data_IF_230497756915
#
_entry.id   IF_230497756915
#
_cell.length_a   1.000
_cell.length_b   1.000
_cell.length_c   1.000
_cell.angle_alpha   90.00
_cell.angle_beta   90.00
_cell.angle_gamma   90.00
#
_symmetry.space_group_name_H-M   'P 1'
#
loop_
_entity.id
_entity.type
_entity.pdbx_description
1 polymer ?
#
# COMPACT_ATOMS: atom_id res chain seq x y z
N UNK A 1 6.26 -23.98 -0.13
CA UNK A 1 7.20 -22.52 -0.85
C UNK A 1 6.22 -21.71 -0.02
N UNK A 2 7.30 -20.26 0.08
CA UNK A 2 6.61 -18.82 0.89
C UNK A 2 5.40 -18.55 -0.32
N UNK A 3 4.72 -17.89 -0.02
CA UNK A 3 4.20 -17.11 -1.09
C UNK A 3 4.69 -16.22 -1.43
N UNK A 4 4.86 -15.90 -2.94
CA UNK A 4 5.70 -14.14 -3.54
C UNK A 4 4.74 -13.49 -3.28
N UNK A 5 4.70 -12.72 -2.77
CA UNK A 5 3.90 -11.49 -2.96
C UNK A 5 4.46 -10.32 -3.69
N UNK A 6 3.90 -9.44 -4.60
CA UNK A 6 4.36 -8.45 -5.42
C UNK A 6 3.62 -7.55 -5.25
N UNK A 7 4.31 -6.21 -4.67
CA UNK A 7 4.02 -4.90 -4.80
C UNK A 7 3.59 -4.05 -6.03
N UNK A 8 2.89 -3.45 -6.11
CA UNK A 8 2.71 -2.70 -7.83
C UNK A 8 2.30 -1.28 -7.08
N UNK A 9 2.55 -0.07 -7.82
CA UNK A 9 2.44 1.32 -7.23
C UNK A 9 2.35 1.77 -9.38
N UNK A 10 1.24 2.80 -9.58
CA UNK A 10 1.97 3.73 -10.56
C UNK A 10 1.64 5.11 -10.60
N UNK A 11 2.21 5.74 -11.28
CA UNK A 11 1.52 7.17 -11.21
C UNK A 11 1.43 7.21 -12.93
N UNK A 12 0.44 8.17 -13.25
CA UNK A 12 -0.67 8.14 -14.41
C UNK A 12 -1.81 9.58 -14.71
N UNK A 13 -2.19 9.97 -15.29
CA UNK A 13 -3.21 10.72 -15.78
C UNK A 13 -4.38 10.12 -15.47
N UNK A 14 -5.34 10.07 -14.37
CA UNK A 14 -6.62 9.42 -14.30
C UNK A 14 -7.74 9.86 -14.86
N UNK A 15 -7.60 11.12 -15.99
CA UNK A 15 -8.52 11.23 -16.93
C UNK A 15 -8.39 10.99 -18.27
N UNK A 16 -6.94 10.18 -18.52
CA UNK A 16 -6.65 9.42 -19.89
C UNK A 16 -6.28 7.74 -19.66
N UNK A 17 -7.63 7.12 -19.44
CA UNK A 17 -7.77 5.67 -19.41
C UNK A 17 -6.96 5.08 -20.57
N UNK A 18 -6.38 5.38 -21.68
CA UNK A 18 -5.00 4.98 -22.28
C UNK A 18 -3.71 4.62 -21.48
N UNK A 19 -3.29 3.63 -22.33
CA UNK A 19 -1.83 3.30 -21.92
C UNK A 19 -0.62 4.45 -21.76
N UNK A 20 -1.38 5.43 -22.83
CA UNK A 20 -0.68 6.83 -22.79
C UNK A 20 -1.03 8.16 -21.50
N UNK A 21 -1.50 7.43 -20.79
CA UNK A 21 -2.15 8.23 -19.58
C UNK A 21 -1.43 7.35 -18.36
N UNK A 22 -0.24 6.57 -18.88
CA UNK A 22 0.70 5.79 -17.86
C UNK A 22 1.71 6.56 -17.83
N UNK A 23 2.45 7.44 -16.60
CA UNK A 23 3.61 8.05 -16.35
C UNK A 23 4.89 7.02 -16.12
N UNK A 24 4.92 6.42 -14.89
CA UNK A 24 5.19 5.37 -14.38
C UNK A 24 4.67 4.47 -13.65
N UNK A 25 5.34 3.05 -13.80
CA UNK A 25 5.26 1.87 -12.95
C UNK A 25 6.30 1.33 -12.02
N UNK A 26 6.29 0.75 -11.15
CA UNK A 26 6.92 0.17 -10.02
C UNK A 26 6.48 -1.42 -9.92
N UNK A 27 7.42 -1.73 -9.48
CA UNK A 27 7.12 -3.41 -8.81
C UNK A 27 8.34 -3.51 -7.40
N UNK A 28 7.72 -4.24 -6.50
CA UNK A 28 8.94 -4.87 -5.23
C UNK A 28 8.20 -5.84 -5.25
N UNK A 29 9.08 -6.76 -4.50
CA UNK A 29 8.52 -8.32 -4.08
C UNK A 29 8.79 -8.32 -2.60
N UNK A 30 8.37 -9.48 -2.14
CA UNK A 30 8.79 -10.15 -0.35
C UNK A 30 10.26 -11.19 -0.14
N UNK A 31 10.41 -11.30 -1.92
CA UNK A 31 11.43 -12.78 -1.80
C UNK A 31 13.11 -11.82 -1.81
N UNK A 32 13.43 -10.45 -2.24
CA UNK A 32 14.37 -10.05 -1.96
C UNK A 32 14.15 -8.14 -2.48
N UNK A 33 14.71 -7.72 -1.23
CA UNK A 33 14.45 -6.08 -1.52
C UNK A 33 15.42 -5.85 -2.87
N UNK A 34 16.36 -6.46 -3.32
CA UNK A 34 17.14 -5.98 -4.62
C UNK A 34 16.08 -6.73 -6.10
N UNK A 35 15.02 -7.02 -5.73
CA UNK A 35 13.82 -7.35 -7.25
C UNK A 35 13.46 -6.09 -7.58
N UNK A 36 13.64 -4.69 -6.97
CA UNK A 36 12.84 -3.77 -7.58
C UNK A 36 12.84 -3.28 -9.08
N UNK A 37 12.40 -3.02 -9.56
CA UNK A 37 11.39 -2.98 -10.83
C UNK A 37 10.65 -1.29 -11.22
N UNK A 38 11.75 -0.70 -11.89
CA UNK A 38 11.16 0.46 -12.39
C UNK A 38 11.06 1.40 -13.43
N UNK A 39 10.13 1.74 -13.88
CA UNK A 39 9.93 1.95 -15.58
C UNK A 39 9.45 3.90 -15.22
N UNK A 40 9.93 4.33 -16.25
CA UNK A 40 9.24 5.69 -16.44
C UNK A 40 8.73 5.57 -18.44
N UNK A 41 7.85 5.83 -18.50
CA UNK A 41 7.03 5.47 -19.92
C UNK A 41 7.47 6.90 -21.08
N UNK A 42 7.80 6.44 -21.76
CA UNK A 42 8.39 7.45 -22.62
C UNK A 42 7.27 7.43 -23.92
N UNK A 43 6.17 6.63 -23.67
CA UNK A 43 5.26 7.12 -24.59
C UNK A 43 4.07 7.47 -24.06
N UNK A 44 3.99 8.22 -22.41
CA UNK A 44 3.49 9.04 -22.37
C UNK A 44 2.84 10.50 -22.75
N UNK A 45 1.66 10.73 -22.67
CA UNK A 45 1.06 12.43 -23.41
C UNK A 45 1.28 13.12 -21.99
N UNK A 46 2.61 13.67 -22.37
CA UNK A 46 2.90 14.52 -21.50
C UNK A 46 2.56 15.88 -21.65
N UNK A 47 1.83 16.59 -22.63
CA UNK A 47 1.49 17.77 -23.19
C UNK A 47 -0.02 17.41 -22.42
N UNK A 48 -0.78 16.45 -22.31
CA UNK A 48 -2.26 16.58 -21.39
C UNK A 48 -2.10 16.32 -19.72
N UNK A 49 -0.89 16.13 -19.48
CA UNK A 49 -1.08 16.22 -17.98
C UNK A 49 -0.46 17.71 -17.65
N UNK A 50 -0.14 18.73 -18.40
CA UNK A 50 0.66 20.26 -18.19
C UNK A 50 -0.29 21.21 -17.11
N UNK A 51 -1.89 20.81 -17.65
CA UNK A 51 -2.88 21.16 -17.14
C UNK A 51 -3.72 20.97 -15.64
N UNK A 52 -2.93 19.40 -15.61
CA UNK A 52 -3.84 18.63 -14.13
C UNK A 52 -3.49 19.68 -12.99
N UNK A 53 -3.92 19.79 -12.00
CA UNK A 53 -4.17 20.04 -10.80
C UNK A 53 -3.40 19.68 -9.84
N UNK A 54 -2.40 18.89 -9.93
CA UNK A 54 -2.14 18.15 -9.34
C UNK A 54 -0.86 17.27 -9.74
N UNK A 55 -0.37 16.79 -10.77
CA UNK A 55 0.83 15.78 -11.17
C UNK A 55 1.59 17.02 -11.37
N UNK A 56 1.82 18.18 -11.74
CA UNK A 56 2.97 19.07 -12.10
C UNK A 56 3.38 19.22 -10.74
N UNK A 57 2.97 19.23 -9.91
CA UNK A 57 3.68 19.60 -8.23
C UNK A 57 3.64 18.70 -7.48
N UNK A 58 3.33 17.65 -7.67
CA UNK A 58 3.14 16.01 -6.96
C UNK A 58 3.62 15.00 -7.57
N UNK A 59 4.08 14.62 -9.08
CA UNK A 59 4.55 13.76 -9.88
C UNK A 59 5.45 14.17 -10.13
N UNK A 60 5.54 15.38 -11.64
CA UNK A 60 6.46 15.79 -12.45
C UNK A 60 7.66 15.91 -11.99
N UNK A 61 7.87 16.31 -10.45
CA UNK A 61 9.24 16.65 -9.44
C UNK A 61 9.84 14.92 -9.35
N UNK A 62 9.06 14.00 -9.53
CA UNK A 62 10.02 12.17 -9.39
C UNK A 62 10.40 12.19 -11.13
N UNK A 63 9.49 12.94 -12.15
CA UNK A 63 9.96 12.04 -13.32
C UNK A 63 11.44 12.58 -14.16
N UNK A 64 11.95 12.26 -14.94
CA UNK A 64 12.91 12.73 -15.88
C UNK A 64 12.62 13.83 -16.97
N UNK A 65 11.86 15.14 -16.61
CA UNK A 65 11.11 16.02 -17.21
C UNK A 65 11.76 17.05 -17.09
N UNK A 66 11.99 18.36 -18.25
CA UNK A 66 11.72 19.66 -17.95
C UNK A 66 10.50 20.72 -18.10
N UNK A 67 10.40 21.19 -17.30
CA UNK A 67 9.08 22.11 -17.52
C UNK A 67 9.10 22.68 -17.47
N UNK A 68 8.56 23.90 -18.33
CA UNK A 68 8.65 25.22 -18.91
C UNK A 68 7.29 26.08 -18.56
N UNK A 69 7.70 27.05 -17.69
CA UNK A 69 6.64 28.18 -17.43
C UNK A 69 6.62 29.43 -17.77
N UNK A 70 5.16 29.79 -18.29
CA UNK A 70 5.72 31.32 -18.36
C UNK A 70 5.51 31.96 -16.79
N UNK A 71 5.19 33.61 -17.21
CA UNK A 71 5.92 34.08 -15.84
C UNK A 71 4.84 34.10 -14.80
N UNK A 72 3.50 33.87 -14.87
CA UNK A 72 2.40 33.31 -14.26
C UNK A 72 2.47 32.15 -13.79
N UNK A 73 3.58 31.26 -13.67
CA UNK A 73 3.80 30.27 -13.31
C UNK A 73 3.06 29.10 -13.79
N UNK A 74 1.92 29.33 -15.36
CA UNK A 74 1.27 28.63 -15.99
C UNK A 74 2.25 27.95 -16.34
N UNK A 75 2.51 25.98 -17.09
CA UNK A 75 3.19 25.36 -17.98
C UNK A 75 3.07 25.58 -19.59
N UNK A 76 3.85 25.74 -20.36
CA UNK A 76 3.82 25.65 -21.26
C UNK A 76 4.40 24.75 -22.24
N UNK A 77 5.38 23.95 -21.43
CA UNK A 77 5.59 22.59 -22.10
C UNK A 77 6.44 21.95 -21.08
N UNK A 78 5.67 20.85 -21.21
CA UNK A 78 6.70 19.54 -20.08
C UNK A 78 7.47 18.45 -21.31
N UNK A 79 8.79 18.31 -21.00
CA UNK A 79 9.54 17.56 -22.05
C UNK A 79 10.56 16.67 -21.57
N UNK A 80 11.16 15.60 -22.19
CA UNK A 80 12.00 14.74 -21.34
C UNK A 80 13.36 15.70 -21.27
N UNK A 81 13.91 14.88 -19.97
CA UNK A 81 15.25 15.17 -19.57
C UNK A 81 16.30 13.99 -19.92
N UNK A 82 17.19 14.30 -20.98
CA UNK A 82 18.09 13.24 -21.04
C UNK A 82 18.93 13.42 -19.93
N UNK A 83 19.97 14.14 -19.40
CA UNK A 83 20.40 14.64 -18.39
C UNK A 83 19.90 13.96 -16.94
N UNK A 84 18.76 14.08 -16.63
CA UNK A 84 18.24 13.45 -15.37
C UNK A 84 18.75 12.41 -15.05
N UNK A 85 19.32 12.29 -13.72
CA UNK A 85 19.83 10.48 -13.51
C UNK A 85 19.03 9.80 -13.21
N UNK A 86 17.74 10.05 -13.51
CA UNK A 86 16.53 8.81 -13.34
C UNK A 86 15.95 8.09 -15.23
N UNK A 87 16.45 9.32 -15.65
CA UNK A 87 16.27 8.92 -17.26
C UNK A 87 16.88 7.84 -17.83
N UNK A 88 18.27 7.19 -16.86
CA UNK A 88 17.68 5.77 -17.29
C UNK A 88 17.34 4.84 -16.83
N UNK A 89 15.85 5.14 -16.68
CA UNK A 89 14.49 4.21 -15.99
C UNK A 89 13.56 4.50 -17.24
N UNK A 90 14.10 5.34 -18.13
CA UNK A 90 12.68 5.41 -19.20
C UNK A 90 12.65 4.64 -20.31
N UNK A 91 11.98 4.23 -20.36
CA UNK A 91 11.51 2.91 -21.87
C UNK A 91 10.03 3.19 -22.16
N UNK A 92 9.88 2.68 -23.72
CA UNK A 92 9.00 2.64 -24.25
C UNK A 92 7.75 1.77 -23.43
N UNK A 93 6.43 1.97 -23.71
CA UNK A 93 5.39 0.74 -23.36
C UNK A 93 5.60 -0.35 -23.57
N UNK A 94 6.66 -0.55 -24.72
CA UNK A 94 6.32 -2.40 -25.26
C UNK A 94 8.02 -2.58 -24.43
N UNK A 95 8.67 -1.57 -24.32
CA UNK A 95 9.68 -2.93 -23.51
C UNK A 95 8.97 -3.00 -21.66
N UNK A 96 8.34 -1.80 -21.44
CA UNK A 96 8.28 -2.35 -20.30
C UNK A 96 7.24 -3.30 -19.94
N UNK A 97 6.59 -3.37 -21.29
CA UNK A 97 5.99 -4.96 -20.82
C UNK A 97 7.13 -6.09 -21.29
N UNK A 98 7.67 -6.18 -22.01
CA UNK A 98 8.77 -7.61 -21.65
C UNK A 98 9.42 -7.03 -20.34
N UNK A 99 9.88 -5.73 -20.13
CA UNK A 99 10.60 -6.07 -18.63
C UNK A 99 9.68 -6.76 -17.15
N UNK A 100 8.02 -6.23 -17.56
CA UNK A 100 7.38 -6.68 -16.53
C UNK A 100 7.16 -8.36 -16.92
N UNK A 101 7.24 -8.82 -18.05
CA UNK A 101 7.17 -10.11 -17.96
C UNK A 101 8.27 -11.20 -17.67
N UNK A 102 9.64 -10.42 -18.04
CA UNK A 102 11.01 -10.64 -17.32
C UNK A 102 10.68 -10.88 -15.55
N UNK A 103 10.12 -9.96 -15.07
CA UNK A 103 10.13 -9.97 -13.87
C UNK A 103 8.64 -10.92 -13.06
N UNK A 104 8.08 -11.57 -13.73
CA UNK A 104 7.30 -12.50 -13.43
C UNK A 104 7.64 -14.33 -13.97
N UNK A 105 8.99 -14.36 -13.52
CA UNK A 105 9.37 -15.47 -14.07
C UNK A 105 8.62 -16.85 -13.75
N UNK A 106 7.69 -18.11 -14.45
CA UNK A 106 6.95 -18.95 -14.10
C UNK A 106 5.39 -19.13 -14.14
N UNK A 107 5.04 -20.59 -14.08
CA UNK A 107 3.62 -20.92 -14.22
C UNK A 107 2.70 -20.37 -13.38
N UNK A 108 3.22 -20.40 -11.99
CA UNK A 108 2.34 -19.48 -10.89
C UNK A 108 2.16 -18.46 -10.96
N UNK A 109 1.14 -17.52 -10.81
CA UNK A 109 0.47 -16.41 -10.40
C UNK A 109 0.71 -15.64 -9.57
N UNK A 110 1.89 -14.62 -9.09
CA UNK A 110 2.26 -13.95 -7.98
C UNK A 110 1.01 -13.15 -7.49
N UNK A 111 0.77 -13.00 -5.92
CA UNK A 111 -0.09 -12.33 -4.82
C UNK A 111 0.31 -11.14 -5.42
N UNK A 112 -0.24 -10.53 -6.19
CA UNK A 112 -0.17 -8.95 -6.55
C UNK A 112 -1.25 -7.81 -5.81
N UNK A 113 -0.64 -7.29 -4.82
CA UNK A 113 -1.14 -6.09 -4.02
C UNK A 113 -0.57 -4.63 -3.99
N UNK A 114 -1.61 -3.99 -3.87
CA UNK A 114 -1.51 -2.49 -4.08
C UNK A 114 -2.55 -2.06 -2.88
N UNK A 115 -2.06 -0.58 -3.11
CA UNK A 115 -2.81 0.31 -2.06
C UNK A 115 -3.99 1.17 -2.58
N UNK A 116 -5.15 0.92 -3.08
CA UNK A 116 -6.18 1.67 -3.93
C UNK A 116 -5.80 1.43 -5.41
N UNK A 117 -5.58 0.15 -5.14
CA UNK A 117 -4.71 -0.83 -6.47
C UNK A 117 -5.47 -0.67 -7.80
N UNK A 118 -6.71 -0.52 -7.61
CA UNK A 118 -7.58 -0.56 -9.16
C UNK A 118 -7.31 -0.37 -10.33
N UNK A 119 -6.75 0.91 -10.16
CA UNK A 119 -6.26 1.84 -11.43
C UNK A 119 -4.88 1.64 -12.03
N UNK A 120 -4.22 1.00 -11.21
CA UNK A 120 -2.71 0.60 -10.64
C UNK A 120 -2.55 -0.70 -11.64
N UNK A 121 -3.47 -2.21 -11.75
CA UNK A 121 -3.46 -3.27 -12.30
C UNK A 121 -4.64 -2.75 -13.51
N UNK A 122 -5.05 -2.33 -13.73
CA UNK A 122 -5.21 -1.60 -14.92
C UNK A 122 -4.14 -1.44 -15.96
N UNK A 123 -3.47 -0.10 -15.58
CA UNK A 123 -2.40 0.35 -16.16
C UNK A 123 -1.71 -1.43 -16.42
N UNK A 124 -1.42 -2.17 -15.73
CA UNK A 124 -0.55 -3.33 -15.95
C UNK A 124 -0.71 -4.24 -16.90
N UNK A 125 -2.50 -4.24 -17.00
CA UNK A 125 -3.07 -5.16 -18.02
C UNK A 125 -3.19 -4.28 -19.51
N UNK A 126 -3.34 -2.56 -19.38
CA UNK A 126 -2.92 -1.96 -21.20
C UNK A 126 -2.04 -2.31 -21.30
N UNK A 127 -0.70 -2.75 -20.84
CA UNK A 127 0.77 -3.23 -21.30
C UNK A 127 0.58 -4.16 -22.08
N UNK A 128 -0.04 -4.73 -22.17
CA UNK A 128 -0.71 -6.19 -23.05
C UNK A 128 -2.12 -6.09 -23.85
N UNK A 129 -2.23 -4.74 -24.30
CA UNK A 129 -3.72 -4.37 -24.81
C UNK A 129 -4.86 -4.59 -23.94
N UNK A 130 -4.68 -5.07 -22.65
CA UNK A 130 -5.93 -5.67 -21.91
C UNK A 130 -6.13 -7.21 -22.41
N UNK A 131 -5.52 -7.69 -23.30
CA UNK A 131 -5.65 -9.16 -23.45
C UNK A 131 -5.04 -10.02 -22.54
N UNK A 132 -5.82 -10.95 -21.87
CA UNK A 132 -5.21 -11.67 -20.31
C UNK A 132 -4.27 -12.83 -21.39
N UNK A 133 -4.62 -13.42 -22.74
CA UNK A 133 -4.09 -14.12 -23.24
C UNK A 133 -3.18 -13.81 -24.01
N UNK A 134 -2.03 -13.00 -23.92
CA UNK A 134 -1.12 -12.31 -24.25
C UNK A 134 -0.19 -11.84 -23.09
N UNK A 135 -0.56 -11.96 -21.60
CA UNK A 135 0.37 -11.68 -20.52
C UNK A 135 0.62 -12.99 -20.06
N UNK A 136 1.98 -13.30 -19.89
CA UNK A 136 2.48 -14.53 -19.45
C UNK A 136 1.95 -14.83 -18.16
N UNK A 137 2.15 -16.25 -18.06
CA UNK A 137 0.91 -16.85 -16.96
C UNK A 137 1.72 -16.74 -15.13
N UNK A 138 2.24 -15.85 -15.47
CA UNK A 138 2.54 -15.39 -14.00
C UNK A 138 2.25 -14.04 -13.35
N UNK A 139 1.63 -13.49 -14.51
CA UNK A 139 1.72 -11.81 -14.33
C UNK A 139 0.10 -11.83 -13.42
N UNK A 140 -0.11 -11.01 -12.69
CA UNK A 140 -1.44 -11.22 -12.09
C UNK A 140 -2.88 -10.91 -13.37
N UNK A 141 -4.00 -11.53 -13.08
CA UNK A 141 -4.84 -11.07 -13.34
C UNK A 141 -6.03 -10.83 -12.26
N UNK A 142 -5.95 -11.01 -11.45
CA UNK A 142 -6.78 -10.18 -10.63
C UNK A 142 -6.08 -9.90 -8.98
N UNK A 143 -6.08 -8.83 -8.49
CA UNK A 143 -5.59 -8.48 -7.32
C UNK A 143 -5.49 -9.69 -5.94
N UNK A 144 -4.59 -10.26 -5.97
CA UNK A 144 -4.80 -10.52 -4.45
C UNK A 144 -5.67 -9.99 -3.35
N UNK A 145 -5.03 -9.29 -3.37
CA UNK A 145 -5.83 -8.03 -1.95
C UNK A 145 -5.27 -6.72 -2.72
N UNK A 146 -6.42 -5.59 -1.97
CA UNK A 146 -6.26 -4.14 -1.45
C UNK A 146 -6.01 -3.67 -0.15
N UNK A 147 -4.84 -3.06 -0.07
CA UNK A 147 -4.46 -2.68 1.15
C UNK A 147 -5.19 -2.41 1.85
N UNK A 148 -5.51 -1.13 1.39
CA UNK A 148 -6.66 0.02 2.35
C UNK A 148 -7.79 -0.74 2.63
N UNK A 149 -8.36 -1.91 1.83
CA UNK A 149 -9.65 -3.00 1.64
C UNK A 149 -9.11 -4.22 3.15
N UNK A 150 -8.00 -4.35 3.19
CA UNK A 150 -7.33 -5.34 4.33
C UNK A 150 -7.39 -4.75 5.68
N UNK A 151 -6.45 -3.10 5.57
CA UNK A 151 -6.67 -2.86 6.53
C UNK A 151 -7.99 -2.22 7.25
N UNK A 152 -9.31 -1.73 6.54
CA UNK A 152 -10.37 -1.74 6.94
C UNK A 152 -11.29 -3.24 7.54
N UNK A 153 -10.91 -4.29 6.70
CA UNK A 153 -11.34 -5.76 7.89
C UNK A 153 -10.48 -5.97 8.67
N UNK A 154 -9.26 -5.27 9.18
CA UNK A 154 -8.25 -5.34 10.42
C UNK A 154 -8.95 -3.82 11.55
N UNK A 155 -10.11 -3.73 10.83
CA UNK A 155 -10.67 -2.34 12.23
C UNK A 155 -9.59 -1.09 11.83
N UNK A 156 -9.27 -1.07 10.69
CA UNK A 156 -8.93 0.34 10.45
C UNK A 156 -7.45 0.68 11.36
N UNK A 157 -6.87 -0.26 11.43
CA UNK A 157 -5.48 0.45 12.65
C UNK A 157 -4.78 1.58 11.39
N UNK A 158 -4.52 2.42 12.56
CA UNK A 158 -3.49 3.74 12.61
C UNK A 158 -2.17 3.05 12.30
N UNK A 159 -1.90 2.10 11.20
CA UNK A 159 -0.15 2.28 10.99
C UNK A 159 0.60 3.24 10.09
N UNK A 160 1.51 3.49 10.63
CA UNK A 160 2.84 5.03 9.88
C UNK A 160 2.19 5.37 8.85
N UNK A 161 1.68 6.62 8.62
CA UNK A 161 2.05 7.20 7.35
C UNK A 161 3.18 7.26 6.36
N UNK A 162 3.54 7.39 5.14
CA UNK A 162 4.81 7.17 4.20
C UNK A 162 5.16 9.30 5.12
N UNK A 163 6.20 9.25 5.01
CA UNK A 163 6.54 10.63 5.41
C UNK A 163 7.62 11.09 4.17
N UNK A 164 7.91 10.51 3.10
CA UNK A 164 9.10 10.56 2.13
C UNK A 164 8.34 10.20 0.79
N UNK A 165 8.75 11.01 -0.17
CA UNK A 165 8.80 9.83 -1.86
C UNK A 165 7.26 9.74 -1.89
N UNK A 166 6.27 10.41 -1.47
CA UNK A 166 4.60 10.01 -2.05
C UNK A 166 4.61 10.37 -3.45
N UNK A 167 4.02 9.73 -4.33
CA UNK A 167 3.79 9.75 -6.10
C UNK A 167 5.05 9.94 -6.85
N UNK A 168 6.13 9.07 -5.98
CA UNK A 168 6.81 8.48 -7.00
C UNK A 168 7.12 6.47 -6.30
N UNK A 169 6.59 6.07 -7.95
CA UNK A 169 5.92 4.67 -7.68
C UNK A 169 7.26 3.69 -6.95
N UNK A 170 8.15 3.87 -7.52
CA UNK A 170 9.09 2.81 -6.66
C UNK A 170 8.84 3.12 -4.99
N UNK A 171 8.74 4.50 -4.96
CA UNK A 171 8.42 4.76 -3.30
C UNK A 171 7.30 4.01 -2.82
N UNK A 172 6.14 4.63 -3.42
CA UNK A 172 5.00 4.21 -2.80
C UNK A 172 4.71 2.30 -2.94
N UNK A 173 5.19 1.70 -3.96
CA UNK A 173 5.50 -0.08 -4.14
C UNK A 173 6.47 -0.49 -3.04
N UNK A 174 7.35 0.10 -2.54
CA UNK A 174 8.17 -0.47 -1.48
C UNK A 174 7.12 0.23 -0.34
N UNK A 175 6.69 1.15 0.09
CA UNK A 175 5.51 1.50 1.20
C UNK A 175 4.93 0.60 1.46
N UNK A 176 3.88 0.03 -0.01
CA UNK A 176 2.83 -1.08 0.11
C UNK A 176 3.50 -2.30 0.79
N UNK A 177 4.99 -2.96 0.24
CA UNK A 177 5.02 -3.80 0.91
C UNK A 177 5.49 -3.37 2.43
N UNK A 178 5.86 -2.60 2.83
CA UNK A 178 6.25 -2.42 4.56
C UNK A 178 4.87 -2.27 5.12
N UNK A 179 4.24 -1.32 4.40
CA UNK A 179 2.31 -1.56 4.89
C UNK A 179 1.79 -3.00 5.17
N UNK A 180 2.11 -3.60 4.21
CA UNK A 180 1.41 -5.12 4.35
C UNK A 180 2.13 -5.71 5.73
N UNK A 181 3.44 -5.75 5.45
CA UNK A 181 3.93 -6.97 6.81
C UNK A 181 3.62 -6.36 7.67
N UNK A 182 2.86 -4.75 8.28
CA UNK A 182 2.57 -3.90 9.15
C UNK A 182 1.42 -4.71 9.50
N UNK A 183 0.29 -4.72 8.31
CA UNK A 183 -0.83 -4.81 8.38
C UNK A 183 -0.91 -6.99 8.80
N UNK A 184 -0.10 -7.45 8.46
CA UNK A 184 -0.24 -8.80 8.71
C UNK A 184 0.33 -9.04 10.06
N UNK A 185 1.70 -8.30 10.80
CA UNK A 185 2.03 -8.69 12.14
C UNK A 185 0.79 -7.81 12.77
N UNK A 186 0.38 -6.90 12.82
CA UNK A 186 -0.83 -6.64 13.43
C UNK A 186 -2.19 -7.42 13.40
N UNK A 187 -2.29 -8.35 12.33
CA UNK A 187 -3.12 -9.37 12.50
C UNK A 187 -2.58 -10.45 13.39
N UNK A 188 -1.69 -10.56 13.04
CA UNK A 188 -0.70 -11.97 13.98
C UNK A 188 -1.12 -11.35 15.64
N UNK A 189 -0.63 -10.52 16.06
CA UNK A 189 -0.83 -9.95 17.07
C UNK A 189 -2.18 -9.93 18.06
N UNK A 190 -3.14 -10.10 16.31
CA UNK A 190 -5.03 -9.94 17.22
C UNK A 190 -5.19 -11.53 17.62
N UNK A 191 -4.41 -12.11 17.01
CA UNK A 191 -4.58 -13.56 16.75
C UNK A 191 -3.93 -14.50 17.99
N UNK A 192 -2.86 -13.87 18.22
CA UNK A 192 -1.63 -14.70 19.21
C UNK A 192 -2.28 -15.16 20.91
N UNK A 193 -2.27 -16.21 21.02
CA UNK A 193 -2.75 -16.50 22.85
C UNK A 193 -1.57 -15.32 23.61
N UNK A 194 -1.77 -15.25 24.36
CA UNK A 194 -0.93 -14.00 25.76
C UNK A 194 0.53 -15.44 26.33
N UNK A 195 1.64 -14.60 26.61
CA UNK A 195 2.71 -14.60 25.89
C UNK A 195 2.85 -15.85 27.71
N UNK A 196 1.96 -15.76 28.63
CA UNK A 196 1.80 -15.98 29.85
C UNK A 196 1.19 -16.15 30.44
N UNK A 197 0.52 -16.96 31.60
CA UNK A 197 -0.27 -16.56 32.31
C UNK A 197 -0.46 -15.21 33.30
N UNK A 198 1.01 -14.68 33.30
CA UNK A 198 1.20 -13.14 33.86
C UNK A 198 0.91 -12.34 32.92
N UNK A 199 0.05 -12.37 31.82
CA UNK A 199 -0.36 -11.06 30.51
C UNK A 199 -1.22 -11.17 30.46
N UNK A 200 -1.99 -9.45 30.79
CA UNK A 200 -3.29 -8.96 30.47
C UNK A 200 -3.18 -9.05 29.32
N UNK A 201 -4.45 -8.77 28.26
CA UNK A 201 -5.04 -8.81 27.20
C UNK A 201 -5.25 -6.96 27.20
N UNK A 202 -4.67 -6.19 26.26
CA UNK A 202 -4.85 -4.90 26.12
C UNK A 202 -5.78 -4.77 24.79
N UNK A 203 -6.73 -3.84 25.18
CA UNK A 203 -8.19 -3.38 24.31
C UNK A 203 -8.13 -1.84 23.99
N UNK A 204 -8.59 -1.36 22.89
CA UNK A 204 -8.84 -0.28 22.73
C UNK A 204 -10.62 -0.10 22.47
N UNK A 205 -11.29 0.96 22.72
CA UNK A 205 -12.59 0.86 22.18
C UNK A 205 -13.05 1.61 20.87
N UNK A 206 -14.16 2.34 20.54
CA UNK A 206 -14.13 3.06 19.17
C UNK A 206 -13.85 4.10 19.11
N UNK A 207 -13.59 4.71 20.21
CA UNK A 207 -13.14 6.33 20.78
C UNK A 207 -11.82 6.64 20.78
N UNK A 208 -10.87 5.60 20.67
CA UNK A 208 -9.25 5.09 21.29
C UNK A 208 -9.04 5.01 22.28
N UNK A 209 -9.80 5.10 23.29
CA UNK A 209 -9.33 4.58 24.73
C UNK A 209 -9.09 3.84 25.07
N UNK A 210 -8.00 3.39 25.94
CA UNK A 210 -7.34 2.28 26.19
C UNK A 210 -7.74 1.48 27.55
N UNK A 211 -8.14 -0.07 27.40
CA UNK A 211 -8.71 -0.90 28.36
C UNK A 211 -7.81 -2.20 28.31
N UNK A 212 -7.62 -2.93 29.57
CA UNK A 212 -6.89 -3.78 29.89
C UNK A 212 -7.45 -5.32 30.82
N UNK A 213 -7.83 -6.69 29.96
CA UNK A 213 -8.58 -7.59 30.63
C UNK A 213 -7.38 -8.12 31.58
N UNK A 214 -8.06 -8.26 32.85
CA UNK A 214 -7.26 -9.13 33.87
C UNK A 214 -7.90 -10.73 34.08
N UNK A 215 -7.07 -11.42 34.11
CA UNK A 215 -7.53 -12.61 34.86
C UNK A 215 -7.85 -12.52 35.92
N UNK A 216 -9.25 -11.97 36.69
CA UNK A 216 -9.39 -12.23 38.57
C UNK A 216 -9.41 -13.80 38.82
N UNK A 217 -9.06 -13.56 40.16
CA UNK A 217 -9.59 -14.79 40.76
C UNK A 217 -10.82 -14.69 41.53
N UNK A 218 -11.94 -15.36 41.56
CA UNK A 218 -11.97 -16.83 40.36
C UNK A 218 -12.10 -15.94 38.75
N UNK A 219 -11.48 -17.05 37.89
CA UNK A 219 -11.52 -16.72 36.02
C UNK A 219 -12.24 -15.92 35.66
N UNK A 220 -12.35 -14.49 35.59
CA UNK A 220 -13.50 -14.09 34.79
C UNK A 220 -12.97 -13.30 33.62
N UNK A 221 -13.48 -12.86 32.91
CA UNK A 221 -12.96 -12.03 31.74
C UNK A 221 -13.05 -10.50 32.34
N UNK A 222 -12.75 -10.14 33.00
CA UNK A 222 -13.15 -8.60 33.80
C UNK A 222 -12.25 -7.61 33.02
N UNK A 223 -11.92 -6.51 32.52
CA UNK A 223 -11.78 -5.36 31.91
C UNK A 223 -11.46 -3.82 32.33
N UNK A 224 -10.87 -3.10 32.99
CA UNK A 224 -10.98 -1.98 33.23
C UNK A 224 -10.14 -0.89 32.28
N UNK A 225 -10.49 0.40 32.45
CA UNK A 225 -9.73 1.45 31.84
C UNK A 225 -8.21 2.10 32.09
N UNK A 226 -7.32 2.13 31.08
CA UNK A 226 -5.96 2.51 31.72
C UNK A 226 -5.47 3.38 31.73
N UNK A 227 -6.50 4.98 31.15
CA UNK A 227 -6.40 6.10 31.35
C UNK A 227 -6.31 7.07 33.15
N UNK A 228 -7.50 6.17 33.61
CA UNK A 228 -7.43 6.80 34.93
C UNK A 228 -7.78 5.09 35.79
N UNK A 229 -6.95 4.32 36.44
CA UNK A 229 -7.59 3.05 36.89
C UNK A 229 -8.63 3.22 37.81
N UNK A 230 -9.85 2.76 37.46
CA UNK A 230 -11.75 2.89 37.76
C UNK A 230 -11.28 1.80 38.58
N UNK A 231 -11.09 1.63 40.06
CA UNK A 231 -11.09 0.26 40.65
C UNK A 231 -11.89 -0.92 40.58
N UNK A 232 -12.63 -0.93 39.77
CA UNK A 232 -14.05 -1.45 39.34
C UNK A 232 -13.92 -2.08 37.96
N UNK A 233 -13.29 -3.54 38.11
CA UNK A 233 -13.39 -4.06 37.28
C UNK A 233 -14.84 -4.86 36.51
N UNK A 234 -15.02 -4.55 35.43
CA UNK A 234 -16.05 -4.90 34.84
C UNK A 234 -16.46 -6.14 33.85
N UNK A 235 -17.46 -7.03 34.00
CA UNK A 235 -17.36 -8.16 32.90
C UNK A 235 -17.53 -7.50 31.47
N UNK A 236 -16.32 -8.20 30.84
CA UNK A 236 -16.17 -7.91 29.33
C UNK A 236 -17.28 -7.62 28.62
N UNK A 237 -18.40 -8.22 28.25
CA UNK A 237 -20.09 -8.48 27.62
C UNK A 237 -20.65 -7.34 27.93
N UNK A 238 -20.34 -6.77 29.64
CA UNK A 238 -21.31 -5.47 29.88
C UNK A 238 -21.06 -4.33 29.51
N UNK A 239 -19.10 -4.49 29.47
CA UNK A 239 -18.68 -3.25 29.17
C UNK A 239 -18.55 -3.06 27.51
N UNK A 240 -18.81 -4.35 26.45
CA UNK A 240 -19.24 -4.18 25.07
C UNK A 240 -20.42 -3.82 24.77
N UNK A 241 -21.62 -4.06 25.91
CA UNK A 241 -22.76 -3.75 25.80
C UNK A 241 -23.02 -2.12 25.99
N UNK A 242 -21.89 -1.57 26.78
CA UNK A 242 -22.14 0.12 26.76
C UNK A 242 -21.21 0.65 26.38
N UNK A 243 -20.02 0.86 25.47
CA UNK A 243 -19.49 1.55 24.83
C UNK A 243 -18.84 0.41 23.33
N UNK A 244 -19.58 -0.63 23.23
CA UNK A 244 -19.42 -0.92 22.06
C UNK A 244 -18.07 -1.85 21.86
N UNK A 245 -17.81 -2.73 20.84
CA UNK A 245 -17.12 -3.66 20.92
C UNK A 245 -15.45 -3.29 20.96
N UNK A 246 -14.80 -3.94 21.51
CA UNK A 246 -13.21 -3.74 22.67
C UNK A 246 -12.57 -4.50 20.99
N UNK A 247 -11.63 -3.51 20.69
CA UNK A 247 -10.57 -4.55 19.51
C UNK A 247 -9.30 -4.79 20.69
N UNK A 248 -8.47 -5.56 20.83
CA UNK A 248 -7.72 -6.42 21.25
C UNK A 248 -6.93 -5.59 20.16
N UNK A 249 -5.28 -5.35 21.07
CA UNK A 249 -3.96 -4.23 20.30
C UNK A 249 -2.81 -4.83 20.90
N UNK A 250 -2.90 -5.71 22.13
CA UNK A 250 -1.59 -6.70 22.28
C UNK A 250 -1.68 -6.91 23.91
N UNK A 251 -0.52 -7.63 24.47
CA UNK A 251 -0.74 -7.89 25.79
C UNK A 251 0.28 -7.13 26.61
N UNK A 252 0.16 -7.06 28.21
CA UNK A 252 0.87 -6.47 29.13
C UNK A 252 1.11 -6.94 30.16
N UNK A 253 2.54 -7.17 30.36
CA UNK A 253 2.64 -7.73 32.17
C UNK A 253 1.34 -7.68 32.92
N UNK A 254 1.35 -8.78 33.69
CA UNK A 254 -0.02 -8.06 34.99
C UNK A 254 1.33 -7.94 36.26
#
# INVERSE_FOLDING_TARGET
MTSRFVYLDTEFDPRNPALSGLLALALTDNASPAADYYAVNLDADLDAIADHPFIPDHVLPHLPVKVTRWTDGTITSVTWDKDHPDFQYARSAAQIAEEVEAYFPGETEAQLLANYGKDDLGYLHRLFGNDWNTMAPGIPRVPYDDLESLRRRLGAPQLLFQTTGQHHALADARYNRRYHDKLLRFQQSQMSPPPSDGHAALYVDQDGDPWVEYLTSPRSDAVIQLVMAREEAVERQELEDRIGPLRHIGWCPQ
#
